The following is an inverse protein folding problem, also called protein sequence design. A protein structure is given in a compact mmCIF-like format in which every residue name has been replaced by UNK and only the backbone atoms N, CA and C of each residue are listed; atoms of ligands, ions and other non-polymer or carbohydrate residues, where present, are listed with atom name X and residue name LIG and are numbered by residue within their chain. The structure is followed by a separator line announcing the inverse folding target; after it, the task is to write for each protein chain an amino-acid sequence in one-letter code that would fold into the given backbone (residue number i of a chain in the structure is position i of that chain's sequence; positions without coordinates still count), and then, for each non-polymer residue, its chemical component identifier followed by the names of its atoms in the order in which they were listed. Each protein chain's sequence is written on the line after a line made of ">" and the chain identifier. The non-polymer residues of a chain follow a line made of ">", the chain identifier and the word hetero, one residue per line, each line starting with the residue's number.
data_IF_254421854773
#
_entry.id   IF_254421854773
#
_cell.length_a   1.000
_cell.length_b   1.000
_cell.length_c   1.000
_cell.angle_alpha   90.00
_cell.angle_beta   90.00
_cell.angle_gamma   90.00
#
_symmetry.space_group_name_H-M   'P 1'
#
loop_
_entity.id
_entity.type
_entity.pdbx_description
1 polymer ?
#
# COMPACT_ATOMS: atom_id res chain seq x y z
N UNK A 1 11.20 -23.43 12.81
CA UNK A 1 10.97 -22.52 13.81
C UNK A 1 10.80 -21.08 12.97
N UNK A 2 8.94 -20.77 13.36
CA UNK A 2 8.57 -19.56 12.24
C UNK A 2 9.32 -18.23 13.26
N UNK A 3 9.80 -17.62 12.26
CA UNK A 3 10.36 -16.11 13.03
C UNK A 3 9.27 -15.34 13.26
N UNK A 4 8.76 -14.84 14.53
CA UNK A 4 7.85 -13.78 14.71
C UNK A 4 8.35 -12.83 14.42
N UNK A 5 8.96 -12.00 14.08
CA UNK A 5 9.54 -10.76 13.66
C UNK A 5 8.89 -10.20 12.32
N UNK A 6 8.93 -11.54 10.93
CA UNK A 6 7.87 -11.49 10.21
C UNK A 6 6.31 -11.39 10.03
N UNK A 7 5.93 -10.39 9.61
CA UNK A 7 3.97 -10.36 9.08
C UNK A 7 3.81 -11.96 8.84
N UNK A 8 2.52 -12.47 9.29
CA UNK A 8 2.09 -13.87 8.49
C UNK A 8 1.77 -13.41 6.78
N UNK A 9 2.46 -14.14 6.27
CA UNK A 9 1.82 -14.54 4.60
C UNK A 9 1.37 -15.54 4.31
N UNK A 10 0.67 -15.82 3.56
CA UNK A 10 0.62 -17.10 2.82
C UNK A 10 1.68 -17.54 1.56
N UNK A 11 2.06 -18.50 2.02
CA UNK A 11 3.11 -18.96 0.78
C UNK A 11 2.31 -20.04 -0.27
N UNK A 12 1.51 -18.70 -1.32
CA UNK A 12 0.56 -18.95 -2.13
C UNK A 12 1.77 -19.70 -3.00
N UNK A 13 1.90 -20.82 -4.19
CA UNK A 13 2.46 -21.10 -5.17
C UNK A 13 3.78 -21.02 -5.48
N UNK A 14 4.67 -20.95 -4.36
CA UNK A 14 6.25 -21.03 -4.53
C UNK A 14 6.44 -21.86 -5.60
N UNK A 15 5.50 -22.85 -5.73
CA UNK A 15 5.94 -23.89 -6.78
C UNK A 15 5.79 -23.86 -8.05
N UNK A 16 4.64 -22.26 -8.22
CA UNK A 16 4.17 -21.45 -9.47
C UNK A 16 5.02 -20.32 -9.41
N UNK A 17 6.35 -19.83 -8.60
CA UNK A 17 7.45 -19.07 -8.89
C UNK A 17 6.34 -17.65 -8.22
N UNK A 18 5.17 -17.32 -7.77
CA UNK A 18 4.44 -17.04 -7.26
C UNK A 18 4.69 -16.21 -5.77
N UNK A 19 5.20 -15.19 -5.55
CA UNK A 19 5.50 -14.50 -3.97
C UNK A 19 3.97 -14.39 -3.00
N UNK A 20 4.15 -14.72 -2.04
CA UNK A 20 3.42 -14.47 -1.17
C UNK A 20 2.85 -13.49 -1.12
N UNK A 21 1.40 -13.65 -1.03
CA UNK A 21 -0.43 -12.69 -0.62
C UNK A 21 -0.19 -12.55 1.00
N UNK A 22 -1.22 -11.83 0.92
CA UNK A 22 -2.20 -11.57 2.67
C UNK A 22 -2.43 -13.05 3.14
N UNK A 23 -2.71 -13.15 3.88
CA UNK A 23 -3.27 -14.02 4.76
C UNK A 23 -4.82 -14.17 4.20
N UNK A 24 -5.95 -15.43 4.32
CA UNK A 24 -6.82 -15.48 3.93
C UNK A 24 -8.36 -14.34 4.94
N UNK A 25 -8.69 -14.37 4.60
CA UNK A 25 -10.36 -13.74 5.49
C UNK A 25 -11.36 -14.71 5.88
N UNK A 26 -10.94 -15.32 6.71
CA UNK A 26 -11.39 -16.87 6.89
C UNK A 26 -12.84 -16.55 7.78
N UNK A 27 -12.64 -15.84 8.93
CA UNK A 27 -13.78 -15.41 9.39
C UNK A 27 -14.52 -13.81 9.08
N UNK A 28 -16.02 -13.97 8.84
CA UNK A 28 -16.82 -13.45 8.47
C UNK A 28 -16.80 -13.27 6.69
N UNK A 29 -16.61 -14.24 5.68
CA UNK A 29 -16.07 -14.07 4.73
C UNK A 29 -16.62 -13.42 3.66
N UNK A 30 -17.77 -13.21 3.93
CA UNK A 30 -18.54 -12.70 2.89
C UNK A 30 -18.72 -10.59 3.54
N UNK A 31 -17.98 -10.30 4.68
CA UNK A 31 -18.35 -9.08 4.72
C UNK A 31 -16.85 -7.90 4.22
N UNK A 32 -17.17 -7.08 3.56
CA UNK A 32 -16.55 -6.57 2.49
C UNK A 32 -16.22 -7.04 1.44
N UNK A 33 -16.49 -8.30 1.06
CA UNK A 33 -16.06 -9.45 0.18
C UNK A 33 -17.01 -9.66 -1.06
N UNK A 34 -16.74 -9.60 -2.19
CA UNK A 34 -18.14 -10.43 -3.04
C UNK A 34 -17.07 -11.64 -3.37
N UNK A 35 -17.76 -12.69 -2.89
CA UNK A 35 -17.04 -13.77 -3.04
C UNK A 35 -18.06 -15.00 -4.36
N UNK A 36 -16.91 -15.17 -5.77
CA UNK A 36 -17.59 -15.83 -6.67
C UNK A 36 -18.01 -17.67 -6.22
N UNK A 37 -17.63 -18.15 -5.26
CA UNK A 37 -17.64 -19.12 -4.89
C UNK A 37 -17.39 -19.62 -3.67
N UNK A 38 -18.15 -20.32 -2.63
CA UNK A 38 -16.96 -20.54 -1.13
C UNK A 38 -16.10 -21.12 -0.97
N UNK A 39 -15.03 -21.32 -2.12
CA UNK A 39 -13.98 -21.51 -2.13
C UNK A 39 -12.87 -20.65 -2.41
N UNK A 40 -13.56 -18.88 -2.90
CA UNK A 40 -12.55 -18.28 -2.81
C UNK A 40 -12.79 -17.40 -2.10
N UNK A 41 -11.75 -16.51 -1.54
CA UNK A 41 -11.56 -15.93 -0.22
C UNK A 41 -10.64 -14.49 -0.82
N UNK A 42 -11.16 -13.29 0.32
CA UNK A 42 -10.39 -12.13 0.59
C UNK A 42 -9.48 -11.91 1.30
N UNK A 43 -9.00 -11.35 1.55
CA UNK A 43 -7.45 -10.80 2.39
C UNK A 43 -8.01 -10.77 3.50
N UNK A 44 -7.04 -10.60 4.42
CA UNK A 44 -6.89 -10.16 5.99
C UNK A 44 -6.16 -9.01 6.01
N UNK A 45 -6.16 -8.33 6.89
CA UNK A 45 -5.54 -7.61 6.92
C UNK A 45 -5.74 -6.57 8.39
N UNK A 46 -4.63 -5.33 8.51
CA UNK A 46 -5.00 -5.10 10.13
C UNK A 46 -5.93 -3.87 9.85
N UNK A 47 -6.62 -3.35 8.61
CA UNK A 47 -7.67 -2.44 8.23
C UNK A 47 -8.60 -3.31 7.11
N UNK A 48 -9.84 -3.67 7.82
CA UNK A 48 -10.67 -3.96 7.18
C UNK A 48 -10.85 -4.07 6.03
N UNK A 49 -11.35 -2.40 5.16
CA UNK A 49 -10.54 -2.06 3.71
C UNK A 49 -9.25 -2.47 2.75
N UNK A 50 -8.71 -3.36 3.54
CA UNK A 50 -8.08 -4.23 2.68
C UNK A 50 -8.83 -4.73 1.17
N UNK A 51 -9.86 -5.10 1.18
CA UNK A 51 -10.39 -5.54 0.05
C UNK A 51 -11.07 -4.59 -0.79
N UNK A 52 -11.31 -3.51 -0.60
CA UNK A 52 -12.14 -2.14 -1.13
C UNK A 52 -12.08 -2.03 -2.75
N UNK A 53 -10.78 -2.44 -3.13
CA UNK A 53 -10.63 -2.36 -4.57
C UNK A 53 -9.06 -2.98 -4.59
N UNK A 54 -8.81 -4.06 -5.54
CA UNK A 54 -7.49 -4.87 -6.05
C UNK A 54 -6.04 -3.97 -6.37
N UNK A 55 -6.15 -2.86 -6.21
CA UNK A 55 -4.82 -2.29 -5.53
C UNK A 55 -4.71 -1.93 -4.36
N UNK A 56 -5.20 -1.58 -3.61
CA UNK A 56 -5.30 -1.65 -2.11
C UNK A 56 -4.61 -2.66 -1.73
N UNK A 57 -5.50 -4.06 -1.97
CA UNK A 57 -5.05 -4.98 -1.42
C UNK A 57 -3.20 -5.41 -1.72
N UNK A 58 -3.03 -4.86 -3.03
CA UNK A 58 -1.75 -4.97 -3.57
C UNK A 58 -0.86 -4.16 -3.03
N UNK A 59 -1.08 -2.98 -2.70
CA UNK A 59 -0.19 -2.01 -1.77
C UNK A 59 0.02 -2.89 -0.26
N UNK A 60 -1.07 -3.13 0.08
CA UNK A 60 -0.59 -3.99 1.56
C UNK A 60 0.22 -4.72 1.14
N UNK A 61 -0.01 -5.74 0.36
CA UNK A 61 0.39 -6.97 -0.35
C UNK A 61 2.28 -6.20 0.18
N UNK A 62 2.32 -5.42 -0.92
CA UNK A 62 3.49 -4.64 -1.27
C UNK A 62 4.25 -4.32 0.28
N UNK A 63 3.69 -3.93 1.14
CA UNK A 63 4.06 -3.17 2.18
C UNK A 63 4.26 -4.16 3.51
N UNK A 64 3.65 -4.93 3.41
CA UNK A 64 4.39 -6.58 4.53
C UNK A 64 5.27 -7.32 3.67
N UNK A 65 5.24 -7.38 2.65
CA UNK A 65 6.67 -8.04 2.14
C UNK A 65 8.00 -7.28 2.41
N UNK A 66 7.60 -5.68 2.26
CA UNK A 66 8.80 -5.00 2.21
C UNK A 66 9.40 -5.20 3.89
N UNK A 67 8.25 -4.98 4.55
CA UNK A 67 7.92 -5.40 6.15
C UNK A 67 9.53 -6.76 6.05
N UNK A 68 8.60 -7.53 5.82
CA UNK A 68 9.42 -9.04 6.06
C UNK A 68 10.94 -8.80 5.53
N UNK A 69 11.41 -8.60 4.04
CA UNK A 69 12.62 -8.25 3.75
C UNK A 69 13.37 -7.37 4.63
N UNK A 70 12.83 -6.21 5.09
CA UNK A 70 13.46 -5.74 6.13
C UNK A 70 14.29 -6.08 7.47
N UNK A 71 12.82 -7.24 8.20
CA UNK A 71 13.05 -7.88 9.17
C UNK A 71 14.12 -8.71 9.11
N UNK A 72 14.45 -9.86 8.10
CA UNK A 72 15.38 -10.56 7.46
C UNK A 72 17.19 -9.55 7.28
N UNK A 73 16.85 -8.58 6.86
CA UNK A 73 18.14 -7.49 7.01
C UNK A 73 18.49 -7.54 8.15
N UNK A 74 17.68 -6.47 8.80
CA UNK A 74 17.81 -6.26 10.13
C UNK A 74 18.39 -7.50 10.95
N UNK A 75 17.89 -8.64 10.93
CA UNK A 75 18.31 -9.52 11.95
C UNK A 75 19.80 -10.20 11.10
N UNK A 76 20.11 -10.25 10.01
CA UNK A 76 21.50 -10.79 9.74
C UNK A 76 22.39 -9.52 10.29
N UNK A 77 22.16 -8.12 10.19
CA UNK A 77 23.04 -7.25 10.74
C UNK A 77 22.90 -6.80 12.38
N UNK A 78 22.04 -7.56 12.90
CA UNK A 78 21.93 -7.47 14.02
C UNK A 78 21.57 -8.83 14.91
N UNK A 79 22.48 -9.95 15.33
CA UNK A 79 21.79 -11.47 15.44
C UNK A 79 22.17 -11.54 16.77
N UNK A 80 22.04 -10.09 17.77
CA UNK A 80 21.49 -10.02 19.18
C UNK A 80 20.51 -9.68 19.40
N UNK A 81 19.58 -9.13 18.44
CA UNK A 81 18.25 -8.32 18.61
C UNK A 81 17.53 -9.75 18.67
N UNK A 82 16.55 -9.68 19.68
CA UNK A 82 15.36 -10.49 19.62
C UNK A 82 13.97 -10.43 19.01
N UNK A 83 13.25 -10.94 18.94
CA UNK A 83 12.16 -11.17 18.28
C UNK A 83 11.04 -9.80 17.70
N UNK A 84 10.98 -9.67 19.62
CA UNK A 84 10.03 -8.09 19.18
C UNK A 84 10.83 -7.01 19.21
N UNK A 85 12.38 -6.98 18.98
CA UNK A 85 12.86 -5.92 19.04
C UNK A 85 12.98 -5.56 17.63
N UNK A 86 13.27 -6.92 16.70
CA UNK A 86 13.68 -6.88 15.21
C UNK A 86 12.08 -6.27 14.80
N UNK A 87 10.75 -6.63 15.17
CA UNK A 87 9.55 -6.54 14.96
C UNK A 87 9.49 -4.54 14.74
N UNK A 88 9.82 -4.60 16.20
CA UNK A 88 9.00 -2.82 16.67
C UNK A 88 10.46 -2.01 15.36
N UNK A 89 11.50 -2.26 15.34
CA UNK A 89 12.45 -1.98 14.77
C UNK A 89 12.06 -1.76 12.89
N UNK A 90 11.97 -2.86 12.50
CA UNK A 90 10.68 -2.96 11.05
C UNK A 90 10.23 -2.46 10.77
N UNK A 91 9.23 -2.01 12.20
CA UNK A 91 7.39 -1.45 11.85
C UNK A 91 8.04 -0.27 11.51
N UNK A 92 8.80 0.50 12.55
CA UNK A 92 9.18 1.87 12.73
C UNK A 92 9.70 2.19 11.34
N UNK A 93 10.75 1.49 10.83
CA UNK A 93 11.38 1.91 8.96
C UNK A 93 10.24 1.83 8.55
N UNK A 94 9.59 0.67 7.96
CA UNK A 94 8.31 0.34 7.04
C UNK A 94 7.11 1.94 7.11
N UNK A 95 7.18 1.94 8.10
CA UNK A 95 6.16 3.17 8.77
C UNK A 95 6.92 4.45 8.16
N UNK A 96 8.31 4.87 8.69
CA UNK A 96 8.90 5.92 8.07
C UNK A 96 9.08 5.78 6.41
N UNK A 97 9.28 4.87 5.86
CA UNK A 97 9.22 4.95 4.32
C UNK A 97 7.87 5.55 3.81
N UNK A 98 6.55 4.86 4.82
CA UNK A 98 5.43 5.74 3.76
C UNK A 98 5.44 7.09 4.27
N UNK A 99 5.81 7.19 5.48
CA UNK A 99 6.05 8.69 5.95
C UNK A 99 6.73 9.28 5.08
N UNK A 100 8.19 9.16 4.38
CA UNK A 100 8.70 9.62 3.63
C UNK A 100 7.93 9.68 1.83
N UNK A 101 7.64 9.05 1.69
CA UNK A 101 7.11 8.87 0.32
C UNK A 101 5.47 9.96 0.37
N UNK A 102 5.13 10.17 1.39
CA UNK A 102 3.87 10.86 1.61
C UNK A 102 4.35 11.98 1.37
N UNK A 103 5.24 13.06 2.35
CA UNK A 103 5.67 13.99 2.02
C UNK A 103 6.59 14.87 1.21
N UNK A 104 7.37 13.33 0.83
CA UNK A 104 8.57 13.90 -0.37
C UNK A 104 8.13 13.55 -1.82
N UNK A 105 6.90 13.35 -2.15
CA UNK A 105 6.10 12.80 -3.30
C UNK A 105 4.89 12.78 -3.72
N UNK A 106 3.72 12.71 -2.50
CA UNK A 106 2.79 12.76 -2.78
C UNK A 106 1.97 14.19 -2.56
N UNK A 107 2.38 14.55 -1.05
CA UNK A 107 1.90 16.19 -1.39
C UNK A 107 2.60 17.41 -1.94
N UNK A 108 3.48 17.40 -2.19
CA UNK A 108 4.16 18.16 -3.28
C UNK A 108 3.20 18.19 -4.46
N UNK A 109 3.00 17.21 -4.89
CA UNK A 109 1.88 17.07 -6.31
C UNK A 109 0.36 17.62 -5.64
N UNK A 110 -0.27 17.36 -4.66
CA UNK A 110 -1.13 17.80 -3.84
C UNK A 110 -1.18 18.74 -3.46
N UNK A 111 -0.53 19.58 -2.78
CA UNK A 111 -0.59 20.67 -2.23
C UNK A 111 0.49 22.63 -3.02
N UNK A 112 1.13 21.60 -3.77
CA UNK A 112 2.30 22.52 -4.12
C UNK A 112 3.40 22.80 -2.96
N UNK A 113 4.53 23.02 -3.94
CA UNK A 113 5.69 23.77 -3.08
C UNK A 113 5.66 24.79 -2.06
N UNK A 114 4.70 25.23 -2.72
CA UNK A 114 4.34 26.65 -1.47
C UNK A 114 3.65 26.64 0.12
N UNK A 115 2.28 26.11 -0.33
CA UNK A 115 1.29 25.43 0.56
C UNK A 115 2.84 25.04 1.87
N UNK A 116 3.25 23.66 1.28
CA UNK A 116 4.37 22.69 1.70
C UNK A 116 5.00 23.56 2.86
N UNK A 117 5.69 24.52 2.19
CA UNK A 117 6.84 25.65 2.35
C UNK A 117 6.30 26.17 3.96
N UNK A 118 4.58 26.98 3.59
CA UNK A 118 4.30 28.24 4.54
C UNK A 118 3.82 27.10 5.35
N UNK A 119 3.67 25.75 5.75
CA UNK A 119 3.21 25.00 6.89
C UNK A 119 4.07 24.63 7.45
N UNK A 120 5.51 24.15 7.10
CA UNK A 120 6.73 23.15 7.76
C UNK A 120 6.43 22.18 7.15
N UNK A 121 6.23 21.64 6.47
CA UNK A 121 6.10 19.99 5.79
C UNK A 121 6.72 19.59 4.36
N UNK A 122 8.13 20.43 4.62
CA UNK A 122 9.11 20.15 3.86
C UNK A 122 10.21 19.15 4.41
N UNK A 123 10.57 18.38 3.89
CA UNK A 123 11.45 17.64 4.68
C UNK A 123 12.66 17.96 4.62
N UNK A 124 13.54 17.84 6.20
CA UNK A 124 14.70 18.44 6.62
C UNK A 124 15.74 18.25 5.31
N UNK A 125 17.32 18.70 4.84
CA UNK A 125 18.10 18.13 4.07
C UNK A 125 18.73 17.09 4.77
N UNK A 126 18.79 18.08 5.67
CA UNK A 126 20.24 16.77 6.83
C UNK A 126 19.88 17.48 8.38
N UNK A 127 20.51 16.36 8.73
CA UNK A 127 19.96 15.83 10.66
C UNK A 127 18.61 15.80 10.62
N UNK A 128 18.29 15.35 11.91
CA UNK A 128 17.49 14.57 12.82
C UNK A 128 16.26 15.86 12.75
N UNK A 129 14.89 15.44 12.71
CA UNK A 129 14.03 16.41 13.07
C UNK A 129 13.91 16.14 14.76
N UNK A 130 14.25 17.91 15.36
CA UNK A 130 13.93 17.35 16.12
C UNK A 130 13.00 18.19 17.27
N UNK A 131 11.67 18.44 16.40
CA UNK A 131 10.41 18.93 16.89
C UNK A 131 9.62 18.23 16.99
N UNK A 132 9.69 17.08 17.55
CA UNK A 132 8.77 16.27 18.24
C UNK A 132 8.12 16.61 19.46
N UNK A 133 6.70 16.53 19.29
CA UNK A 133 5.58 17.07 20.08
C UNK A 133 4.98 15.36 20.89
N UNK A 134 5.48 15.31 22.23
CA UNK A 134 4.30 13.94 22.22
C UNK A 134 3.11 14.09 22.87
N UNK A 135 2.58 15.24 23.19
CA UNK A 135 1.39 15.98 23.31
C UNK A 135 0.63 16.50 22.18
N UNK A 136 1.62 16.42 20.96
CA UNK A 136 0.56 16.62 19.61
C UNK A 136 -0.68 15.66 19.49
N UNK A 137 -2.09 16.23 19.23
CA UNK A 137 -2.83 15.21 18.92
C UNK A 137 -2.62 14.64 17.19
N UNK A 138 -2.36 13.44 17.04
CA UNK A 138 -2.14 12.88 15.77
C UNK A 138 -3.60 12.67 15.14
N UNK A 139 -4.94 13.14 15.80
CA UNK A 139 -6.62 13.14 15.39
C UNK A 139 -6.48 13.56 14.02
N UNK A 140 -7.53 13.51 13.04
CA UNK A 140 -7.63 14.61 11.96
C UNK A 140 -9.28 14.66 12.00
N UNK A 141 -9.92 15.89 11.78
CA UNK A 141 -10.88 16.36 11.61
C UNK A 141 -11.72 15.29 11.21
N UNK A 142 -12.91 15.43 11.45
CA UNK A 142 -14.45 14.41 10.80
C UNK A 142 -14.45 15.36 9.28
N UNK A 143 -14.62 16.66 9.05
CA UNK A 143 -14.97 16.95 7.90
C UNK A 143 -13.62 16.25 7.12
N UNK A 144 -12.60 16.36 7.27
CA UNK A 144 -11.12 15.94 6.61
C UNK A 144 -10.90 14.58 6.08
N UNK A 145 -11.58 14.03 7.27
CA UNK A 145 -11.80 12.36 7.45
C UNK A 145 -12.76 11.78 6.08
N UNK A 146 -14.14 12.82 6.07
CA UNK A 146 -15.60 12.20 5.60
C UNK A 146 -15.73 12.94 4.21
N UNK A 147 -15.05 14.40 3.95
CA UNK A 147 -15.48 15.60 2.38
C UNK A 147 -13.64 15.67 2.03
N UNK A 148 -13.13 16.37 2.94
CA UNK A 148 -11.59 16.95 1.98
C UNK A 148 -10.76 15.88 1.35
N UNK A 149 -9.98 14.68 2.18
CA UNK A 149 -9.57 14.04 1.49
C UNK A 149 -10.35 12.80 1.02
N UNK A 150 -11.47 13.17 0.59
CA UNK A 150 -12.45 12.39 -0.33
C UNK A 150 -12.07 12.54 -1.55
N UNK A 151 -11.30 13.74 -1.85
CA UNK A 151 -10.79 14.35 -3.40
C UNK A 151 -10.62 13.39 -4.40
N UNK A 152 -9.84 12.54 -3.94
CA UNK A 152 -9.21 11.78 -4.78
C UNK A 152 -10.01 10.96 -5.55
N UNK A 153 -11.65 10.37 -5.17
CA UNK A 153 -12.87 9.70 -5.77
C UNK A 153 -12.61 10.50 -7.06
N UNK A 154 -12.54 11.45 -7.31
CA UNK A 154 -12.71 12.19 -8.49
C UNK A 154 -11.50 12.21 -9.51
N UNK A 155 -10.37 11.28 -9.13
CA UNK A 155 -9.10 10.86 -10.01
C UNK A 155 -9.07 9.60 -10.43
N UNK A 156 -10.42 8.77 -9.60
CA UNK A 156 -9.93 7.40 -9.91
C UNK A 156 -10.55 7.75 -11.21
N UNK A 157 -9.90 6.49 -12.17
CA UNK A 157 -9.90 6.31 -13.89
C UNK A 157 -11.26 4.86 -13.73
N UNK A 158 -11.86 4.93 -14.92
CA UNK A 158 -12.94 3.91 -14.96
C UNK A 158 -12.79 2.78 -15.24
N UNK A 159 -10.76 2.33 -15.77
CA UNK A 159 -10.52 1.01 -15.66
C UNK A 159 -9.05 1.23 -15.38
N UNK A 160 -8.32 0.10 -14.71
CA UNK A 160 -7.25 -0.04 -14.39
C UNK A 160 -6.42 -1.12 -15.07
N UNK A 161 -5.45 -0.42 -15.57
CA UNK A 161 -4.44 -0.66 -17.00
C UNK A 161 -3.20 -1.75 -16.25
N UNK A 162 -3.27 -3.25 -16.88
CA UNK A 162 -2.07 -3.62 -16.71
C UNK A 162 -0.84 -3.61 -17.81
N UNK A 163 0.69 -3.22 -17.30
CA UNK A 163 1.38 -3.26 -18.26
C UNK A 163 2.55 -4.19 -17.87
N UNK A 164 3.24 -4.71 -18.96
CA UNK A 164 4.63 -5.52 -19.04
C UNK A 164 5.58 -4.83 -18.23
N UNK A 165 6.80 -5.40 -17.88
CA UNK A 165 8.19 -5.00 -17.47
C UNK A 165 8.65 -4.15 -18.13
N UNK A 166 8.36 -4.24 -19.45
CA UNK A 166 8.92 -3.46 -20.63
C UNK A 166 7.99 -2.33 -21.18
N UNK A 167 7.12 -1.63 -20.23
CA UNK A 167 6.02 -0.45 -20.76
C UNK A 167 5.52 -1.32 -21.89
N UNK A 168 5.03 -2.02 -21.98
CA UNK A 168 4.08 -2.47 -22.96
C UNK A 168 2.46 -2.61 -22.50
N UNK A 169 1.24 -2.12 -22.55
CA UNK A 169 0.03 -2.24 -22.35
C UNK A 169 0.01 -3.95 -22.74
N UNK A 170 -0.81 -4.56 -21.85
CA UNK A 170 -1.27 -5.93 -21.84
C UNK A 170 -3.00 -5.62 -21.65
N UNK A 171 -3.87 -5.11 -21.09
CA UNK A 171 -4.60 -4.83 -21.28
C UNK A 171 -5.37 -3.98 -19.90
N UNK A 172 -6.21 -3.49 -20.15
CA UNK A 172 -7.40 -3.05 -18.57
C UNK A 172 -8.68 -3.95 -18.07
N UNK A 173 -9.21 -3.80 -17.02
CA UNK A 173 -10.15 -4.25 -16.40
C UNK A 173 -11.42 -3.02 -15.56
N UNK A 174 -12.23 -2.92 -15.76
CA UNK A 174 -13.24 -2.06 -15.19
C UNK A 174 -12.99 -2.07 -13.81
N UNK A 175 -12.76 -0.51 -12.86
CA UNK A 175 -12.89 -0.57 -11.88
C UNK A 175 -13.42 -1.16 -11.00
N UNK A 176 -14.98 -0.66 -11.72
CA UNK A 176 -16.70 -1.44 -11.20
C UNK A 176 -16.23 -3.14 -10.87
N UNK A 177 -15.87 -3.58 -11.51
CA UNK A 177 -15.60 -5.29 -11.43
C UNK A 177 -14.43 -5.40 -10.67
N UNK A 178 -13.29 -4.55 -10.23
CA UNK A 178 -12.40 -5.21 -9.12
C UNK A 178 -12.92 -4.65 -7.30
N UNK A 179 -14.47 -4.08 -7.24
CA UNK A 179 -14.64 -3.57 -6.15
C UNK A 179 -14.83 -4.78 -5.34
N UNK A 180 -14.12 -4.64 -4.09
CA UNK A 180 -14.33 -6.18 -3.10
C UNK A 180 -14.36 -7.68 -3.44
N UNK A 181 -13.45 -7.16 -4.84
CA UNK A 181 -12.85 -8.53 -5.33
C UNK A 181 -11.38 -8.61 -6.00
N UNK A 182 -10.65 -8.65 -5.01
CA UNK A 182 -8.76 -8.71 -5.14
C UNK A 182 -8.63 -9.93 -5.87
N UNK A 183 -8.91 -10.91 -6.33
CA UNK A 183 -9.01 -12.01 -7.03
C UNK A 183 -8.01 -12.49 -8.31
N UNK A 184 -8.05 -10.94 -8.79
CA UNK A 184 -6.91 -11.30 -9.95
C UNK A 184 -5.41 -11.17 -9.16
N UNK A 185 -5.59 -10.98 -7.89
CA UNK A 185 -4.11 -10.88 -7.11
C UNK A 185 -3.60 -12.30 -6.84
N UNK A 186 -4.37 -13.30 -7.04
CA UNK A 186 -4.42 -14.64 -7.53
C UNK A 186 -3.57 -15.39 -8.76
N UNK A 187 -3.43 -14.35 -9.64
CA UNK A 187 -3.07 -14.76 -11.00
C UNK A 187 -1.33 -14.43 -10.88
N UNK A 188 -0.86 -15.47 -11.43
CA UNK A 188 0.45 -15.11 -11.44
C UNK A 188 1.03 -13.88 -12.13
N UNK A 189 1.92 -13.17 -11.81
CA UNK A 189 2.21 -11.99 -12.56
C UNK A 189 1.96 -10.90 -12.65
N UNK A 190 -0.05 -10.77 -12.28
CA UNK A 190 -0.60 -9.73 -12.24
C UNK A 190 -0.63 -9.10 -11.38
N UNK A 191 0.37 -8.77 -10.11
CA UNK A 191 0.54 -8.01 -8.93
C UNK A 191 1.20 -7.61 -9.66
N UNK A 192 2.41 -7.57 -10.36
CA UNK A 192 3.73 -7.19 -11.06
C UNK A 192 3.34 -6.02 -12.37
N UNK A 193 2.07 -6.88 -13.11
CA UNK A 193 1.85 -5.89 -13.97
C UNK A 193 0.57 -4.61 -13.84
N UNK A 194 -0.12 -4.67 -12.35
CA UNK A 194 -0.50 -3.34 -12.23
C UNK A 194 0.44 -2.69 -11.25
N UNK A 195 1.33 -2.84 -10.75
CA UNK A 195 2.26 -2.01 -10.12
C UNK A 195 2.96 -1.27 -11.53
N UNK A 196 3.47 -1.81 -12.56
CA UNK A 196 3.44 -1.37 -14.12
C UNK A 196 2.60 -0.45 -14.50
N UNK A 197 1.10 -0.91 -14.51
CA UNK A 197 -0.11 -0.03 -14.53
C UNK A 197 -0.16 1.33 -14.10
N UNK A 198 -0.01 1.26 -12.80
CA UNK A 198 -0.06 2.61 -12.04
C UNK A 198 1.29 3.57 -12.00
N UNK A 199 2.41 3.02 -12.75
CA UNK A 199 3.34 3.87 -12.99
C UNK A 199 2.98 4.27 -14.37
N UNK A 200 2.20 3.43 -15.26
CA UNK A 200 2.03 4.18 -16.84
C UNK A 200 1.03 4.44 -17.29
N UNK A 201 -0.11 4.71 -16.76
CA UNK A 201 -1.08 4.44 -16.63
C UNK A 201 -1.52 6.14 -15.96
N UNK A 202 -1.75 7.20 -17.16
CA UNK A 202 -2.30 8.38 -16.83
C UNK A 202 -3.75 8.45 -16.24
N UNK A 203 -3.46 9.20 -14.59
CA UNK A 203 -4.43 9.39 -13.96
C UNK A 203 -5.55 10.74 -15.00
N UNK A 204 -7.06 10.65 -14.71
CA UNK A 204 -7.68 12.15 -15.83
C UNK A 204 -7.66 13.04 -15.29
N UNK A 205 -6.83 13.68 -14.19
CA UNK A 205 -6.55 14.93 -13.70
C UNK A 205 -5.77 15.69 -14.40
N UNK A 206 -4.21 14.89 -14.43
CA UNK A 206 -2.83 15.70 -15.06
C UNK A 206 -2.89 16.96 -16.01
N UNK A 207 -4.56 16.37 -16.83
CA UNK A 207 -4.46 17.15 -18.17
C UNK A 207 -5.32 18.98 -18.09
N UNK A 208 -6.14 19.16 -17.10
CA UNK A 208 -6.49 19.75 -16.89
C UNK A 208 -6.42 21.14 -16.12
N UNK A 209 -5.21 21.21 -15.34
CA UNK A 209 -4.19 21.86 -14.53
C UNK A 209 -3.05 22.72 -14.90
N UNK A 210 -3.11 22.13 -16.23
CA UNK A 210 -1.43 22.64 -17.23
C UNK A 210 -2.12 23.56 -18.15
N UNK A 211 -3.68 24.17 -18.04
CA UNK A 211 -3.95 25.64 -19.14
C UNK A 211 -3.65 26.65 -18.30
#
# INVERSE_FOLDING_TARGET
>A
MRMHYSLQMLPVFEEFGMKELLPLKLEDPNEGCIRPSEDVYCFLAGDPRVNEQTLLAMTHTLFVRNHNHLAKELAAVNPHWNDETLFQETKHINSAIIQHITYNEFLPMVLGKEVMQRHGLILQKEGYFNGYDAYANPTVTNGFASAAFRFGHSLLPSTIERWSKTHRYIGSQRLSEMLQQPYDLYKGGWADNYIMGMINQVSFFIYHFSK
#
